data_IF_422020098351
#
_entry.id   IF_422020098351
#
_cell.length_a   1.000
_cell.length_b   1.000
_cell.length_c   1.000
_cell.angle_alpha   90.00
_cell.angle_beta   90.00
_cell.angle_gamma   90.00
#
_symmetry.space_group_name_H-M   'P 1'
#
loop_
_entity.id
_entity.type
_entity.pdbx_description
1 polymer ?
#
# COMPACT_ATOMS: atom_id res chain seq x y z
N UNK A 1 18.39 -6.35 15.10
CA UNK A 1 17.26 -6.98 14.92
C UNK A 1 16.48 -5.64 14.60
N UNK A 2 15.71 -5.81 13.65
CA UNK A 2 15.21 -4.77 12.66
C UNK A 2 13.90 -4.59 14.00
N UNK A 3 13.61 -3.21 14.14
CA UNK A 3 12.32 -2.81 14.49
C UNK A 3 10.99 -2.99 14.06
N UNK A 4 10.11 -3.46 14.72
CA UNK A 4 8.75 -3.59 13.99
C UNK A 4 8.06 -2.72 13.65
N UNK A 5 7.58 -2.99 12.33
CA UNK A 5 7.05 -1.81 11.52
C UNK A 5 5.35 -2.18 11.19
N UNK A 6 4.82 -0.88 10.80
CA UNK A 6 3.44 -1.62 10.04
C UNK A 6 3.68 -0.52 8.77
N UNK A 7 3.14 -1.40 7.75
CA UNK A 7 3.70 -1.27 6.19
C UNK A 7 1.93 -0.50 6.03
N UNK A 8 2.32 1.22 5.57
CA UNK A 8 1.29 1.54 5.18
C UNK A 8 1.72 1.16 3.24
N UNK A 9 0.84 0.14 2.70
CA UNK A 9 0.88 0.26 1.20
C UNK A 9 -0.41 1.10 0.77
N UNK A 10 -0.12 2.08 -0.15
CA UNK A 10 -1.10 2.35 -1.10
C UNK A 10 -0.66 2.86 -2.75
N UNK A 11 -1.66 3.23 -3.02
CA UNK A 11 -1.51 3.60 -4.38
C UNK A 11 -2.19 5.07 -4.64
N UNK A 12 -1.99 6.28 -5.10
CA UNK A 12 -2.21 7.55 -5.42
C UNK A 12 -2.44 7.65 -7.16
N UNK A 13 -3.38 8.11 -7.39
CA UNK A 13 -3.45 8.86 -8.96
C UNK A 13 -3.31 10.46 -8.81
N UNK A 14 -3.81 11.06 -7.91
CA UNK A 14 -3.84 12.59 -7.96
C UNK A 14 -3.23 12.99 -6.54
N UNK A 15 -3.03 12.34 -5.53
CA UNK A 15 -2.16 12.85 -4.49
C UNK A 15 -3.09 12.76 -3.17
N UNK A 16 -4.41 12.26 -3.04
CA UNK A 16 -5.35 12.42 -2.11
C UNK A 16 -5.32 11.58 -1.20
N UNK A 17 -4.68 9.98 -1.80
CA UNK A 17 -4.75 8.45 -1.00
C UNK A 17 -3.48 9.02 -0.58
N UNK A 18 -2.64 9.49 -0.89
CA UNK A 18 -0.76 9.56 -0.58
C UNK A 18 -1.00 10.32 1.08
N UNK A 19 -1.83 11.60 0.67
CA UNK A 19 -1.98 12.64 1.94
C UNK A 19 -2.55 12.12 2.92
N UNK A 20 -3.35 10.97 3.02
CA UNK A 20 -3.72 10.21 3.81
C UNK A 20 -3.19 8.91 4.29
N UNK A 21 -2.08 8.49 3.60
CA UNK A 21 -1.14 7.51 3.88
C UNK A 21 0.13 7.81 5.09
N UNK A 22 0.42 9.51 4.57
CA UNK A 22 0.99 10.30 5.35
C UNK A 22 0.70 10.33 6.61
N UNK A 23 -0.49 11.27 6.53
CA UNK A 23 -1.20 10.90 8.01
C UNK A 23 -1.14 10.03 8.98
N UNK A 24 -1.65 8.86 8.21
CA UNK A 24 -1.67 7.63 8.95
C UNK A 24 -0.65 7.17 9.51
N UNK A 25 0.59 7.25 8.83
CA UNK A 25 1.99 7.29 9.15
C UNK A 25 2.31 7.79 10.44
N UNK A 26 1.96 9.03 10.28
CA UNK A 26 2.28 9.71 11.70
C UNK A 26 1.87 9.06 12.81
N UNK A 27 0.30 8.37 12.70
CA UNK A 27 -0.06 8.23 13.51
C UNK A 27 0.26 7.01 14.02
N UNK A 28 0.97 6.03 13.28
CA UNK A 28 1.75 5.10 14.05
C UNK A 28 2.79 5.21 14.39
N UNK A 29 3.77 6.51 14.45
CA UNK A 29 4.94 6.80 14.58
C UNK A 29 4.40 7.67 15.92
N UNK A 30 3.11 7.74 16.71
CA UNK A 30 2.72 8.08 17.61
C UNK A 30 3.06 7.02 18.94
N UNK A 31 3.14 5.72 18.25
CA UNK A 31 2.91 4.28 19.06
C UNK A 31 4.67 4.26 19.34
N UNK A 32 4.93 4.22 20.53
CA UNK A 32 6.36 3.92 21.42
C UNK A 32 6.59 2.43 21.13
N UNK A 33 7.60 2.17 20.19
CA UNK A 33 8.77 0.97 20.19
C UNK A 33 8.02 0.18 18.58
N UNK A 34 7.26 1.10 17.51
CA UNK A 34 6.65 0.56 16.27
C UNK A 34 7.12 2.22 15.47
N UNK A 35 7.54 1.57 13.99
CA UNK A 35 7.60 2.31 12.79
C UNK A 35 6.81 2.45 12.07
N UNK A 36 6.61 3.28 11.23
CA UNK A 36 6.11 3.22 10.05
C UNK A 36 6.78 3.11 8.73
N UNK A 37 6.13 2.48 7.51
CA UNK A 37 7.13 1.97 6.27
C UNK A 37 5.79 2.72 5.39
N UNK A 38 6.24 3.65 4.45
CA UNK A 38 5.15 3.89 3.65
C UNK A 38 5.90 3.45 2.71
N UNK A 39 5.20 2.87 1.42
CA UNK A 39 5.07 2.16 0.70
C UNK A 39 4.14 2.35 -0.67
N UNK A 40 4.77 2.76 -1.96
CA UNK A 40 3.53 2.65 -2.94
C UNK A 40 3.91 1.54 -4.07
N UNK A 41 3.50 1.58 -4.89
CA UNK A 41 3.02 0.78 -6.24
C UNK A 41 3.46 1.51 -7.16
N UNK A 42 3.92 1.05 -8.81
CA UNK A 42 4.07 1.35 -9.86
C UNK A 42 3.07 1.61 -10.39
N UNK A 43 2.72 2.33 -11.73
CA UNK A 43 1.58 2.39 -12.76
C UNK A 43 1.77 1.63 -12.90
N UNK A 44 0.43 1.09 -13.60
CA UNK A 44 0.39 0.30 -14.88
C UNK A 44 -0.11 0.55 -16.04
N UNK A 45 1.45 0.08 -16.87
CA UNK A 45 1.27 0.52 -18.18
C UNK A 45 0.88 -0.71 -19.28
N UNK A 46 0.49 0.16 -20.05
CA UNK A 46 0.01 -0.89 -21.48
C UNK A 46 0.55 -1.57 -21.90
N UNK A 47 2.43 -0.97 -21.86
CA UNK A 47 3.70 -1.85 -22.74
C UNK A 47 4.37 -2.88 -21.48
N UNK A 48 4.65 -3.94 -22.43
CA UNK A 48 5.29 -5.17 -21.14
C UNK A 48 6.60 -5.05 -20.69
N UNK A 49 6.46 -3.65 -21.18
CA UNK A 49 8.52 -2.99 -20.89
C UNK A 49 8.23 -1.98 -19.87
N UNK A 50 9.00 -2.17 -18.57
CA UNK A 50 9.28 -1.56 -17.54
C UNK A 50 9.61 -0.09 -18.04
N UNK A 51 8.40 0.83 -17.49
CA UNK A 51 8.54 2.08 -17.96
C UNK A 51 8.74 3.44 -17.28
N UNK A 52 8.95 2.55 -15.80
CA UNK A 52 8.91 3.60 -14.92
C UNK A 52 10.06 3.20 -13.81
N UNK A 53 10.84 4.16 -13.17
CA UNK A 53 12.67 3.92 -12.53
C UNK A 53 11.68 2.87 -11.55
N UNK A 54 13.11 2.07 -11.09
CA UNK A 54 13.14 2.17 -10.15
C UNK A 54 12.78 2.34 -8.59
N UNK A 55 13.25 3.42 -8.66
CA UNK A 55 13.20 4.51 -7.47
C UNK A 55 12.50 5.30 -7.69
N UNK A 56 11.11 5.92 -7.66
CA UNK A 56 10.74 6.74 -7.96
C UNK A 56 10.89 8.22 -7.61
N UNK A 57 10.62 9.06 -8.92
CA UNK A 57 11.20 10.50 -8.82
C UNK A 57 10.34 11.40 -7.25
N UNK A 58 9.56 11.03 -6.64
CA UNK A 58 8.89 12.20 -5.87
C UNK A 58 8.07 10.41 -5.07
N UNK A 59 7.78 11.20 -3.64
CA UNK A 59 6.86 10.31 -2.81
C UNK A 59 7.55 9.25 -2.47
N UNK A 60 6.58 7.93 -1.79
CA UNK A 60 7.65 7.24 -0.98
C UNK A 60 8.33 6.31 -1.87
N UNK A 61 8.97 5.52 -1.77
CA UNK A 61 9.72 4.47 -2.24
C UNK A 61 8.94 3.45 -2.40
N UNK A 62 9.05 2.02 -3.93
CA UNK A 62 8.65 1.18 -3.95
C UNK A 62 8.08 -0.31 -3.19
N UNK A 63 6.88 -0.88 -2.97
CA UNK A 63 6.98 -1.59 -2.13
C UNK A 63 7.76 -3.14 -2.68
N UNK A 64 8.44 -3.53 -1.51
CA UNK A 64 9.01 -4.52 -2.00
C UNK A 64 8.40 -5.88 -1.45
N UNK A 65 8.28 -7.63 -1.73
CA UNK A 65 7.64 -8.21 -0.80
C UNK A 65 8.24 -8.56 0.06
N UNK A 66 9.57 -8.31 0.40
CA UNK A 66 9.82 -7.99 2.09
C UNK A 66 9.13 -7.33 2.86
N UNK A 67 9.04 -5.89 2.57
CA UNK A 67 8.34 -5.25 3.26
C UNK A 67 6.98 -5.49 3.62
N UNK A 68 6.25 -6.12 2.44
CA UNK A 68 4.78 -6.64 2.90
C UNK A 68 4.88 -8.34 3.85
N UNK A 69 6.03 -9.02 3.63
CA UNK A 69 6.27 -10.07 4.35
C UNK A 69 6.75 -9.86 5.75
N UNK A 70 7.70 -9.34 5.93
CA UNK A 70 7.60 -8.58 7.46
C UNK A 70 7.25 -8.26 8.45
N UNK A 71 6.26 -7.24 7.70
CA UNK A 71 5.69 -6.20 8.48
C UNK A 71 4.66 -6.89 9.79
N UNK A 72 4.38 -5.82 10.98
CA UNK A 72 3.84 -6.59 12.13
C UNK A 72 2.39 -6.21 11.84
N UNK A 73 1.81 -5.40 11.06
CA UNK A 73 0.75 -4.84 10.20
C UNK A 73 0.77 -3.90 9.28
N UNK A 74 -0.47 -4.44 8.45
CA UNK A 74 -0.52 -3.65 7.50
C UNK A 74 -1.93 -2.67 7.15
N UNK A 75 -1.60 -1.76 6.45
CA UNK A 75 -2.71 -1.05 6.13
C UNK A 75 -2.70 -0.40 4.74
N UNK A 76 -3.65 -0.74 3.92
CA UNK A 76 -3.68 -0.66 2.89
C UNK A 76 -4.44 0.27 2.17
N UNK A 77 -4.59 1.48 1.70
CA UNK A 77 -5.46 2.18 0.85
C UNK A 77 -5.12 2.44 -0.66
N UNK A 78 -6.14 2.75 -1.44
CA UNK A 78 -6.24 2.67 -2.78
C UNK A 78 -7.73 3.83 -3.15
N UNK A 79 -7.75 4.98 -4.34
CA UNK A 79 -8.37 5.06 -4.91
C UNK A 79 -9.55 4.35 -5.45
N UNK A 80 -10.90 4.83 -5.51
CA UNK A 80 -11.82 3.85 -6.10
C UNK A 80 -11.77 4.26 -7.10
N UNK A 81 -12.01 2.98 -8.34
CA UNK A 81 -12.32 2.80 -9.40
C UNK A 81 -13.18 2.24 -9.94
N UNK A 82 -14.34 2.94 -10.30
CA UNK A 82 -15.20 1.84 -10.18
C UNK A 82 -16.08 1.00 -9.13
N UNK A 83 -15.82 1.25 -8.48
CA UNK A 83 -16.03 0.65 -6.93
C UNK A 83 -15.20 -0.56 -6.88
N UNK A 84 -13.57 -0.14 -7.10
CA UNK A 84 -12.71 -1.36 -6.82
C UNK A 84 -11.58 -0.85 -6.68
N UNK A 85 -10.74 -1.82 -6.29
CA UNK A 85 -9.28 -0.95 -6.10
C UNK A 85 -8.71 -0.59 -7.43
N UNK A 86 -7.70 0.26 -7.31
CA UNK A 86 -7.04 0.68 -8.54
C UNK A 86 -6.00 -0.72 -9.12
N UNK A 87 -5.69 -0.54 -10.22
CA UNK A 87 -5.42 -1.87 -10.98
C UNK A 87 -3.99 -1.55 -10.73
N UNK A 88 -3.06 -1.18 -10.31
CA UNK A 88 -1.68 -0.48 -10.13
C UNK A 88 -1.84 -2.05 -8.60
N UNK A 89 -2.34 -1.35 -7.57
CA UNK A 89 -2.66 -1.68 -6.57
C UNK A 89 -2.91 -3.78 -6.54
N UNK A 90 -3.99 -3.73 -7.25
CA UNK A 90 -4.43 -5.14 -7.09
C UNK A 90 -2.99 -6.12 -8.40
N UNK A 91 -2.55 -5.36 -9.20
CA UNK A 91 -1.55 -5.92 -10.05
C UNK A 91 -0.44 -6.53 -8.92
N UNK A 92 -0.09 -5.40 -8.07
CA UNK A 92 1.08 -5.75 -7.11
C UNK A 92 0.83 -6.86 -6.31
N UNK A 93 -0.60 -6.96 -5.70
CA UNK A 93 -1.03 -8.01 -5.05
C UNK A 93 -0.69 -9.42 -5.91
N UNK A 94 -1.73 -9.60 -7.06
CA UNK A 94 -1.68 -10.62 -7.96
C UNK A 94 -0.03 -10.85 -8.00
N UNK A 95 0.46 -10.41 -7.56
CA UNK A 95 2.26 -11.08 -7.70
C UNK A 95 2.36 -11.39 -6.50
N UNK A 96 1.65 -11.76 -5.21
CA UNK A 96 1.99 -12.11 -4.06
C UNK A 96 2.02 -13.06 -3.54
N UNK A 97 1.51 -14.34 -4.58
CA UNK A 97 1.36 -15.77 -4.40
C UNK A 97 2.27 -16.50 -3.55
N UNK A 98 3.45 -16.07 -3.41
CA UNK A 98 4.49 -17.18 -2.23
C UNK A 98 4.17 -16.17 -1.00
N UNK A 99 4.10 -15.20 -0.71
CA UNK A 99 3.63 -15.06 0.22
C UNK A 99 2.42 -15.71 0.94
N UNK A 100 1.25 -15.79 -0.18
CA UNK A 100 0.56 -16.55 0.64
C UNK A 100 0.66 -17.75 0.62
N UNK A 101 1.11 -18.52 -0.08
CA UNK A 101 1.32 -19.96 0.01
C UNK A 101 2.44 -20.35 0.94
N UNK A 102 3.18 -19.53 1.64
CA UNK A 102 3.80 -19.57 3.05
C UNK A 102 3.06 -19.13 4.08
N UNK A 103 1.95 -18.80 4.36
CA UNK A 103 1.03 -18.19 4.95
C UNK A 103 2.11 -16.67 6.35
N UNK A 104 2.68 -16.02 5.35
CA UNK A 104 3.92 -15.02 5.73
C UNK A 104 2.60 -13.80 6.37
N UNK A 105 1.05 -13.92 6.42
CA UNK A 105 0.53 -12.65 6.70
C UNK A 105 -0.82 -13.07 7.21
N UNK A 106 -0.53 -14.81 8.08
CA UNK A 106 -1.48 -15.15 8.62
C UNK A 106 -1.43 -14.32 10.18
N UNK A 107 -2.40 -13.95 10.93
CA UNK A 107 -2.67 -13.43 11.82
C UNK A 107 -1.97 -11.65 12.10
N UNK A 108 -2.29 -11.08 10.92
CA UNK A 108 -1.74 -10.12 11.27
C UNK A 108 -2.76 -8.94 10.99
N UNK A 109 -2.59 -8.51 11.66
CA UNK A 109 -3.82 -6.94 11.54
C UNK A 109 -3.44 -6.03 10.43
N UNK A 110 -4.79 -6.29 9.50
CA UNK A 110 -5.13 -5.26 8.65
C UNK A 110 -5.93 -4.25 8.40
N UNK A 111 -5.64 -3.20 8.02
CA UNK A 111 -6.61 -2.03 8.15
C UNK A 111 -7.27 -1.40 6.45
N UNK A 112 -7.46 -1.06 6.08
CA UNK A 112 -8.27 -0.30 4.54
C UNK A 112 -8.44 0.85 4.75
N UNK A 113 -8.08 1.90 3.58
CA UNK A 113 -8.69 3.61 3.84
C UNK A 113 -8.55 3.58 2.04
N UNK A 114 -9.79 4.34 1.50
CA UNK A 114 -9.87 4.57 0.42
C UNK A 114 -10.25 6.73 0.20
N UNK A 115 -10.07 6.51 -0.81
CA UNK A 115 -10.26 8.04 -1.12
C UNK A 115 -11.60 7.59 -2.44
N UNK A 116 -12.39 9.06 -2.33
CA UNK A 116 -13.36 8.88 -3.87
C UNK A 116 -13.98 10.45 -3.64
N UNK A 117 -14.51 10.57 -4.75
CA UNK A 117 -14.72 11.73 -5.16
C UNK A 117 -16.66 11.76 -4.79
N UNK A 118 -17.06 10.34 -4.99
CA UNK A 118 -18.79 10.43 -4.50
C UNK A 118 -18.60 10.58 -2.68
N UNK A 119 -19.79 11.42 -2.83
CA UNK A 119 -20.38 11.41 -1.59
C UNK A 119 -20.71 10.04 -1.23
N UNK A 120 -20.76 9.59 0.19
CA UNK A 120 -21.26 7.94 0.43
C UNK A 120 -20.72 6.56 -0.57
N UNK A 121 -19.53 7.16 -1.29
CA UNK A 121 -18.96 5.85 -2.12
C UNK A 121 -18.09 5.00 -1.56
N UNK A 122 -17.32 4.29 -2.40
CA UNK A 122 -16.44 4.23 -1.90
C UNK A 122 -16.37 2.53 -1.00
N UNK A 123 -17.03 2.31 -0.34
CA UNK A 123 -17.03 1.67 0.57
C UNK A 123 -16.76 0.18 0.22
N UNK A 124 -17.06 -0.22 -0.85
CA UNK A 124 -16.52 -1.54 -1.91
C UNK A 124 -15.16 -1.53 -2.11
N UNK A 125 -14.67 -0.32 -1.99
CA UNK A 125 -13.35 -0.63 -2.77
C UNK A 125 -12.37 -1.81 -1.88
#
# INVERSE_FOLDING_TARGET
MDSPYVLVLYYSRYGATEKMAQLLARGIEQVSGIEAKVRTVPCVSANSEATEPEVPNEGAVYCSEEDLKNCSGLIIGSPTRFGNMAAALKYFLDGTGAIWASGSLIDKPVATFTSTSSLHGGQET
#
